data_IF_787977884611
#
_entry.id   IF_787977884611
#
_cell.length_a   1.000
_cell.length_b   1.000
_cell.length_c   1.000
_cell.angle_alpha   90.00
_cell.angle_beta   90.00
_cell.angle_gamma   90.00
#
_symmetry.space_group_name_H-M   'P 1'
#
loop_
_entity.id
_entity.type
_entity.pdbx_description
1 polymer ?
#
# COMPACT_ATOMS: atom_id res chain seq x y z
N UNK A 1 3.15 -0.97 -6.93
CA UNK A 1 3.65 -0.58 -5.41
C UNK A 1 3.15 -1.68 -4.99
N UNK A 2 2.42 -2.21 -4.77
CA UNK A 2 1.21 -2.64 -3.97
C UNK A 2 1.43 -4.24 -3.93
N UNK A 3 2.05 -4.84 -5.82
CA UNK A 3 2.64 -5.93 -6.43
C UNK A 3 4.39 -6.31 -5.98
N UNK A 4 4.40 -4.83 -5.92
CA UNK A 4 6.39 -5.15 -5.46
C UNK A 4 6.40 -5.32 -4.20
N UNK A 5 5.16 -5.17 -3.24
CA UNK A 5 5.64 -5.29 -2.01
C UNK A 5 5.01 -6.42 -1.64
N UNK A 6 3.45 -7.19 -2.04
CA UNK A 6 3.70 -8.52 -2.21
C UNK A 6 4.63 -9.75 -2.61
N UNK A 7 5.72 -9.28 -3.40
CA UNK A 7 6.81 -9.90 -4.11
C UNK A 7 8.14 -10.19 -3.22
N UNK A 8 8.22 -8.76 -2.24
CA UNK A 8 9.30 -8.73 -1.27
C UNK A 8 8.91 -10.04 -0.02
N UNK A 9 7.72 -9.20 0.14
CA UNK A 9 6.94 -10.26 1.68
C UNK A 9 6.83 -11.34 1.64
N UNK A 10 6.49 -12.09 0.03
CA UNK A 10 6.82 -13.36 -0.38
C UNK A 10 8.25 -14.17 0.05
N UNK A 11 9.10 -13.46 -0.47
CA UNK A 11 10.74 -13.22 0.03
C UNK A 11 10.69 -12.65 1.10
N UNK A 12 10.60 -12.05 1.80
CA UNK A 12 10.80 -12.06 3.40
C UNK A 12 10.47 -13.19 4.03
N UNK A 13 9.06 -13.89 3.87
CA UNK A 13 8.81 -15.18 4.07
C UNK A 13 9.34 -16.65 3.95
N UNK A 14 9.97 -16.87 3.15
CA UNK A 14 11.29 -17.50 2.45
C UNK A 14 12.47 -17.44 3.40
N UNK A 15 13.20 -16.45 3.72
CA UNK A 15 14.18 -16.20 4.05
C UNK A 15 13.67 -16.68 5.86
N UNK A 16 12.69 -16.23 6.31
CA UNK A 16 12.49 -16.36 7.75
C UNK A 16 12.43 -18.00 7.46
N UNK A 17 12.13 -18.48 6.77
CA UNK A 17 11.72 -20.33 7.03
C UNK A 17 13.35 -21.02 6.46
N UNK A 18 14.18 -19.87 5.61
CA UNK A 18 15.53 -20.59 5.81
C UNK A 18 16.06 -20.34 7.28
N UNK A 19 15.83 -19.48 8.16
CA UNK A 19 17.02 -19.04 9.22
C UNK A 19 17.50 -17.82 8.42
N UNK A 20 17.21 -17.07 7.29
CA UNK A 20 18.12 -16.24 7.44
C UNK A 20 17.98 -14.79 7.72
N UNK A 21 17.85 -14.45 8.54
CA UNK A 21 17.11 -13.18 9.56
C UNK A 21 17.49 -12.02 9.11
N UNK A 22 18.66 -11.81 8.70
CA UNK A 22 19.38 -10.66 8.25
C UNK A 22 18.34 -10.01 6.56
N UNK A 23 18.49 -10.95 5.98
CA UNK A 23 17.46 -11.29 4.87
C UNK A 23 16.18 -10.83 4.64
N UNK A 24 15.52 -11.76 5.85
CA UNK A 24 14.11 -11.44 6.22
C UNK A 24 13.91 -9.82 6.76
N UNK A 25 14.56 -9.32 7.46
CA UNK A 25 14.35 -8.21 8.21
C UNK A 25 14.60 -6.90 7.09
N UNK A 26 15.46 -7.02 5.93
CA UNK A 26 15.38 -6.40 4.95
C UNK A 26 14.75 -6.17 4.18
N UNK A 27 13.87 -7.79 3.80
CA UNK A 27 12.99 -7.02 2.87
C UNK A 27 11.46 -6.97 3.78
N UNK A 28 11.29 -7.51 4.86
CA UNK A 28 10.14 -6.77 5.77
C UNK A 28 10.42 -5.37 5.70
N UNK A 29 11.46 -4.83 5.77
CA UNK A 29 11.20 -3.35 5.88
C UNK A 29 10.99 -2.56 4.42
N UNK A 30 11.47 -3.42 3.53
CA UNK A 30 11.30 -2.90 2.21
C UNK A 30 9.72 -2.94 1.74
N UNK A 31 9.31 -3.89 2.59
CA UNK A 31 7.76 -4.16 2.24
C UNK A 31 7.07 -3.47 3.03
N UNK A 32 7.44 -3.15 3.97
CA UNK A 32 6.93 -1.55 4.78
C UNK A 32 6.72 -0.33 3.87
N UNK A 33 8.19 -0.07 3.94
CA UNK A 33 7.94 1.32 3.03
C UNK A 33 7.97 1.45 1.65
N UNK A 34 7.57 0.06 0.94
CA UNK A 34 6.38 0.29 -0.03
C UNK A 34 5.20 0.50 0.41
N UNK A 35 4.62 -0.15 1.09
CA UNK A 35 3.18 0.60 1.63
C UNK A 35 3.40 1.79 2.00
N UNK A 36 4.06 2.20 2.69
CA UNK A 36 3.76 3.64 2.99
C UNK A 36 3.74 5.05 2.03
N UNK A 37 4.91 4.25 0.98
CA UNK A 37 4.73 4.99 -0.48
C UNK A 37 3.62 5.17 -0.95
N UNK A 38 2.59 3.76 -1.29
CA UNK A 38 1.53 4.15 -1.63
C UNK A 38 0.34 5.10 -0.70
N UNK A 39 0.54 4.84 0.55
CA UNK A 39 -0.26 5.75 1.46
C UNK A 39 -0.38 7.15 1.16
N UNK A 40 1.62 7.89 0.88
CA UNK A 40 1.62 8.95 0.37
C UNK A 40 1.02 9.68 -1.15
N UNK A 41 0.89 8.59 -2.04
CA UNK A 41 0.40 8.62 -2.99
C UNK A 41 -0.95 8.65 -3.10
N UNK A 42 -1.71 7.54 -2.58
CA UNK A 42 -3.00 7.62 -2.16
C UNK A 42 -3.30 9.25 -1.92
N UNK A 43 -2.90 9.80 -0.57
CA UNK A 43 -2.87 10.91 -0.02
C UNK A 43 -3.17 11.95 -1.21
N UNK A 44 -1.97 12.04 -2.36
CA UNK A 44 -1.88 13.40 -2.81
C UNK A 44 -2.62 12.78 -4.49
N UNK A 45 -3.20 12.06 -4.43
CA UNK A 45 -4.00 11.45 -5.67
C UNK A 45 -6.08 12.05 -4.96
N UNK A 46 -5.93 12.48 -3.78
CA UNK A 46 -7.13 12.69 -3.44
C UNK A 46 -6.88 14.02 -2.83
N UNK A 47 -5.72 14.72 -2.49
CA UNK A 47 -5.71 15.94 -2.56
C UNK A 47 -5.35 17.08 -4.43
N UNK A 48 -5.36 16.21 -5.44
CA UNK A 48 -5.43 16.48 -6.56
C UNK A 48 -6.68 16.50 -7.46
N UNK A 49 -6.99 15.47 -6.85
CA UNK A 49 -8.85 14.92 -7.37
C UNK A 49 -9.57 16.29 -7.84
N UNK A 50 -9.99 16.39 -9.01
CA UNK A 50 -10.85 17.90 -8.91
C UNK A 50 -12.13 17.07 -8.70
N UNK A 51 -13.07 16.24 -7.82
CA UNK A 51 -13.85 16.20 -7.29
C UNK A 51 -13.41 15.70 -5.36
N UNK A 52 -14.83 15.66 -5.06
CA UNK A 52 -15.34 15.49 -3.62
C UNK A 52 -15.64 14.11 -3.03
N UNK A 53 -15.79 13.58 -2.15
CA UNK A 53 -16.69 12.30 -1.62
C UNK A 53 -18.32 13.16 -1.67
N UNK A 54 -18.51 14.36 -1.88
CA UNK A 54 -20.05 15.38 -1.50
C UNK A 54 -20.11 15.26 -3.45
N UNK A 55 -19.19 14.92 -4.38
CA UNK A 55 -20.14 15.08 -5.64
C UNK A 55 -20.69 13.66 -6.63
N UNK A 56 -22.03 13.68 -5.99
CA UNK A 56 -23.01 12.92 -6.50
C UNK A 56 -22.55 11.02 -6.10
N UNK A 57 -22.74 10.30 -6.95
CA UNK A 57 -22.65 9.35 -6.67
C UNK A 57 -21.72 8.47 -6.99
N UNK A 58 -20.86 9.76 -8.42
CA UNK A 58 -19.37 9.33 -8.40
C UNK A 58 -18.47 9.52 -7.16
N UNK A 59 -18.40 11.17 -6.67
CA UNK A 59 -17.29 10.89 -5.66
C UNK A 59 -18.05 10.11 -4.28
N UNK A 60 -19.27 9.44 -4.26
CA UNK A 60 -19.30 9.04 -2.87
C UNK A 60 -18.70 7.54 -3.27
N UNK A 61 -19.19 6.68 -4.16
CA UNK A 61 -18.42 5.47 -4.36
C UNK A 61 -17.32 5.66 -4.61
N UNK A 62 -16.25 6.51 -5.06
CA UNK A 62 -14.70 6.40 -5.26
C UNK A 62 -14.24 6.50 -3.83
N UNK A 63 -14.37 7.37 -3.05
CA UNK A 63 -14.23 8.05 -2.01
C UNK A 63 -14.17 7.06 -0.81
N UNK A 64 -15.50 6.39 -0.76
CA UNK A 64 -16.11 5.05 0.09
C UNK A 64 -14.88 3.96 -0.15
N UNK A 65 -14.78 3.17 -1.53
CA UNK A 65 -14.38 2.57 -1.85
C UNK A 65 -12.53 2.13 -1.61
N UNK A 66 -12.23 3.12 -2.13
CA UNK A 66 -10.68 3.34 -2.12
C UNK A 66 -10.25 4.01 -0.37
N UNK A 67 -10.84 4.49 0.42
CA UNK A 67 -10.74 5.25 1.39
C UNK A 67 -10.65 3.99 2.62
N UNK A 68 -12.21 2.64 2.22
CA UNK A 68 -11.42 1.95 2.94
C UNK A 68 -11.05 0.84 3.03
N UNK A 69 -10.46 0.87 1.77
CA UNK A 69 -8.82 0.18 1.04
C UNK A 69 -7.68 0.75 1.59
N UNK A 70 -7.25 1.85 2.11
CA UNK A 70 -6.86 2.29 2.67
C UNK A 70 -6.21 2.72 4.37
N UNK A 71 -7.33 2.06 4.65
CA UNK A 71 -7.31 1.98 6.48
C UNK A 71 -6.90 0.49 6.94
#
# INVERSE_FOLDING_TARGET
ILLSSGVTLTAAHHFLMTGEKMKCNNLLICTVMLGFYWTILQYIEYKEASFTIADSIYGSTFFMATGFHGI
#
